data_IF_761453060818
#
_entry.id   IF_761453060818
#
_cell.length_a   1.000
_cell.length_b   1.000
_cell.length_c   1.000
_cell.angle_alpha   90.00
_cell.angle_beta   90.00
_cell.angle_gamma   90.00
#
_symmetry.space_group_name_H-M   'P 1'
#
loop_
_entity.id
_entity.type
_entity.pdbx_description
1 polymer ?
#
# COMPACT_ATOMS: atom_id res chain seq x y z
N UNK A 1 10.25 12.15 -7.20
CA UNK A 1 9.66 10.82 -7.74
C UNK A 1 8.22 11.13 -7.13
N UNK A 2 7.44 10.54 -7.73
CA UNK A 2 5.78 10.70 -7.56
C UNK A 2 5.65 9.89 -5.83
N UNK A 3 6.17 8.91 -5.31
CA UNK A 3 5.66 8.53 -4.14
C UNK A 3 6.34 8.95 -2.95
N UNK A 4 7.11 10.32 -2.93
CA UNK A 4 7.82 11.22 -2.38
C UNK A 4 6.06 11.98 -1.19
N UNK A 5 5.55 12.24 -1.82
CA UNK A 5 4.10 12.97 -1.92
C UNK A 5 3.38 11.51 -0.36
N UNK A 6 2.93 11.10 -1.04
CA UNK A 6 2.60 9.21 -0.38
C UNK A 6 3.46 9.03 1.26
N UNK A 7 5.06 9.07 1.07
CA UNK A 7 5.75 8.52 2.22
C UNK A 7 5.79 9.65 2.98
N UNK A 8 5.69 10.97 2.82
CA UNK A 8 6.32 12.06 3.57
C UNK A 8 4.47 11.73 4.32
N UNK A 9 3.32 11.41 3.51
CA UNK A 9 2.39 11.36 4.59
C UNK A 9 1.96 10.20 5.61
N UNK A 10 2.72 9.42 5.16
CA UNK A 10 2.45 7.80 5.77
C UNK A 10 3.85 8.29 7.14
N UNK A 11 5.16 8.83 6.84
CA UNK A 11 5.66 9.53 7.75
C UNK A 11 4.61 10.34 8.75
N UNK A 12 3.97 11.25 8.27
CA UNK A 12 3.16 12.40 9.36
C UNK A 12 2.08 11.33 9.99
N UNK A 13 1.20 10.78 9.57
CA UNK A 13 0.20 9.65 9.69
C UNK A 13 0.91 8.96 10.76
N UNK A 14 2.28 8.00 10.84
CA UNK A 14 2.77 7.41 12.32
C UNK A 14 3.40 8.38 13.18
N UNK A 15 3.50 9.61 13.19
CA UNK A 15 4.18 10.17 13.97
C UNK A 15 2.83 10.71 14.69
N UNK A 16 1.65 11.40 14.04
CA UNK A 16 0.67 12.02 14.73
C UNK A 16 -0.29 11.38 15.16
N UNK A 17 -0.52 10.32 14.53
CA UNK A 17 -1.06 9.17 15.55
C UNK A 17 -0.77 8.01 16.25
N UNK A 18 1.09 8.19 16.68
CA UNK A 18 1.21 7.60 17.71
C UNK A 18 1.54 5.64 17.33
N UNK A 19 1.35 5.47 16.01
CA UNK A 19 1.29 4.48 15.48
C UNK A 19 2.10 3.44 15.99
N UNK A 20 1.34 2.14 16.82
CA UNK A 20 2.69 1.07 17.51
C UNK A 20 3.25 0.33 15.84
N UNK A 21 4.84 0.78 16.54
CA UNK A 21 5.69 0.53 15.32
C UNK A 21 5.63 -1.32 14.98
N UNK A 22 5.27 -2.28 15.84
CA UNK A 22 5.05 -3.69 15.54
C UNK A 22 3.60 -3.83 14.80
N UNK A 23 2.81 -3.04 14.60
CA UNK A 23 1.72 -3.27 13.83
C UNK A 23 2.17 -2.84 12.65
N UNK A 24 2.88 -1.79 12.51
CA UNK A 24 2.99 -1.07 11.18
C UNK A 24 3.58 -2.61 10.67
N UNK A 25 4.80 -2.74 10.99
CA UNK A 25 5.68 -3.96 10.32
C UNK A 25 4.88 -4.96 9.97
N UNK A 26 4.09 -5.44 10.53
CA UNK A 26 2.92 -6.38 10.31
C UNK A 26 2.23 -6.16 8.95
N UNK A 27 1.46 -4.86 9.26
CA UNK A 27 0.26 -4.63 8.51
C UNK A 27 1.64 -4.42 6.53
N UNK A 28 2.46 -3.64 7.24
CA UNK A 28 3.40 -3.83 5.94
C UNK A 28 4.03 -4.83 5.04
N UNK A 29 4.10 -6.00 6.35
CA UNK A 29 4.86 -7.43 5.72
C UNK A 29 3.38 -8.19 5.03
N UNK A 30 2.14 -7.64 5.51
CA UNK A 30 1.34 -8.43 4.87
C UNK A 30 1.10 -7.90 3.45
N UNK A 31 0.70 -6.20 3.24
CA UNK A 31 0.91 -5.38 2.04
C UNK A 31 2.17 -6.02 1.18
N UNK A 32 3.22 -6.03 1.82
CA UNK A 32 4.16 -6.31 0.63
C UNK A 32 4.06 -7.88 0.15
N UNK A 33 3.26 -9.07 0.69
CA UNK A 33 3.03 -10.10 0.59
C UNK A 33 2.04 -10.25 -0.76
N UNK A 34 1.48 -9.95 -0.41
CA UNK A 34 -0.29 -9.39 -1.39
C UNK A 34 0.39 -8.74 -2.51
N UNK A 35 1.27 -7.06 -2.19
CA UNK A 35 1.26 -6.80 -3.55
C UNK A 35 1.89 -7.59 -4.40
N UNK A 36 3.54 -8.39 -3.93
CA UNK A 36 4.36 -8.67 -4.76
C UNK A 36 3.68 -10.05 -5.35
N UNK A 37 2.73 -10.54 -5.00
CA UNK A 37 1.99 -12.07 -5.84
C UNK A 37 1.25 -11.17 -6.75
N UNK A 38 0.26 -9.93 -6.93
CA UNK A 38 -0.48 -9.87 -7.86
C UNK A 38 0.43 -8.86 -9.13
N UNK A 39 1.62 -8.14 -8.59
CA UNK A 39 2.15 -7.18 -9.45
C UNK A 39 3.24 -8.10 -10.24
N UNK A 40 3.55 -7.98 -11.90
CA UNK A 40 4.33 -8.43 -12.61
C UNK A 40 5.07 -7.25 -13.11
N UNK A 41 6.65 -7.67 -13.87
CA UNK A 41 7.23 -6.80 -14.22
C UNK A 41 6.80 -7.19 -16.09
N UNK A 42 6.83 -5.79 -16.90
CA UNK A 42 6.25 -6.25 -18.30
C UNK A 42 7.13 -4.83 -18.89
N UNK A 43 8.14 -5.53 -19.59
CA UNK A 43 8.90 -5.01 -20.61
C UNK A 43 8.94 -3.64 -20.97
N UNK A 44 7.67 -3.43 -21.79
CA UNK A 44 7.23 -1.84 -21.75
C UNK A 44 6.22 -1.03 -21.29
N UNK A 45 6.05 -1.54 -20.03
CA UNK A 45 4.90 -0.80 -19.07
C UNK A 45 5.52 -0.71 -18.11
N UNK A 46 6.58 -1.58 -17.14
CA UNK A 46 7.79 -1.59 -15.80
C UNK A 46 6.22 -2.57 -15.09
N UNK A 47 6.23 -2.20 -14.29
CA UNK A 47 5.49 -3.41 -13.16
C UNK A 47 3.98 -2.66 -13.12
N UNK A 48 2.95 -3.59 -13.16
CA UNK A 48 1.68 -3.93 -13.66
C UNK A 48 0.88 -4.70 -12.35
N UNK A 49 -0.47 -4.52 -12.31
CA UNK A 49 -1.36 -5.10 -11.56
C UNK A 49 -2.35 -5.45 -12.24
N UNK A 50 -3.13 -6.22 -13.41
CA UNK A 50 -4.20 -6.45 -13.69
C UNK A 50 -5.00 -6.10 -12.89
N UNK A 51 -6.60 -5.50 -13.40
CA UNK A 51 -7.63 -5.35 -12.36
C UNK A 51 -8.31 -6.91 -12.49
N UNK A 52 -8.81 -7.51 -11.31
CA UNK A 52 -9.22 -6.61 -10.29
C UNK A 52 -8.10 -6.53 -9.52
N UNK A 53 -6.96 -7.24 -9.75
CA UNK A 53 -6.13 -7.81 -8.35
C UNK A 53 -5.47 -6.42 -7.82
N UNK A 54 -5.26 -5.18 -8.74
CA UNK A 54 -4.65 -4.67 -8.12
C UNK A 54 -5.41 -3.41 -6.56
N UNK A 55 -7.21 -4.43 -6.80
CA UNK A 55 -7.61 -3.87 -5.70
C UNK A 55 -7.11 -4.96 -4.21
N UNK A 56 -6.42 -5.84 -3.96
CA UNK A 56 -6.52 -6.64 -3.17
C UNK A 56 -5.41 -5.98 -2.04
N UNK A 57 -4.10 -5.61 -2.69
CA UNK A 57 -3.09 -4.63 -1.53
C UNK A 57 -4.36 -3.55 -0.37
N UNK A 58 -4.75 -2.63 -1.15
CA UNK A 58 -6.03 -1.97 -0.02
C UNK A 58 -7.03 -2.46 0.45
N UNK A 59 -7.54 -3.42 -0.02
CA UNK A 59 -8.74 -4.24 1.11
C UNK A 59 -7.77 -5.32 2.03
N UNK A 60 -6.71 -5.67 1.79
CA UNK A 60 -5.89 -6.33 2.84
C UNK A 60 -5.61 -5.28 3.82
N UNK A 61 -4.74 -4.01 3.26
CA UNK A 61 -4.17 -2.95 4.42
C UNK A 61 -5.55 -2.99 4.93
N UNK A 62 -7.08 -2.49 5.33
CA UNK A 62 -8.29 -2.46 5.48
C UNK A 62 -8.01 -3.40 6.55
N UNK A 63 -8.32 -4.53 5.67
CA UNK A 63 -9.03 -5.53 6.94
C UNK A 63 -7.83 -5.80 8.11
N UNK A 64 -6.24 -5.81 7.51
CA UNK A 64 -5.28 -5.59 9.09
C UNK A 64 -5.67 -4.39 9.78
N UNK A 65 -5.36 -3.34 8.94
CA UNK A 65 -5.64 -2.19 10.22
C UNK A 65 -7.44 -2.26 11.15
N UNK A 66 -8.26 -2.58 10.58
CA UNK A 66 -9.47 -2.76 11.41
C UNK A 66 -9.28 -3.66 12.29
N UNK A 67 -8.70 -4.79 12.12
CA UNK A 67 -8.42 -6.19 13.09
C UNK A 67 -7.55 -5.64 14.24
N UNK A 68 -6.36 -4.53 13.93
CA UNK A 68 -5.35 -4.03 14.65
C UNK A 68 -5.53 -3.41 15.45
N UNK A 69 -6.30 -2.35 15.18
CA UNK A 69 -7.27 -1.24 16.33
C UNK A 69 -8.42 -1.28 16.25
N UNK A 70 -9.19 -2.80 16.19
CA UNK A 70 -10.42 -3.14 16.57
C UNK A 70 -11.03 -2.13 17.66
N UNK A 71 -10.39 -1.62 18.61
CA UNK A 71 -10.62 -0.48 20.09
C UNK A 71 -10.02 0.73 19.89
N UNK A 72 -9.12 0.88 18.82
CA UNK A 72 -8.57 2.63 18.66
C UNK A 72 -8.85 2.89 17.21
N UNK A 73 -10.39 2.59 16.89
CA UNK A 73 -11.02 3.19 15.72
C UNK A 73 -10.09 3.90 15.23
N UNK A 74 -9.73 5.17 15.74
CA UNK A 74 -9.30 6.23 14.55
C UNK A 74 -7.96 6.48 14.39
N UNK A 75 -7.31 5.30 14.80
CA UNK A 75 -5.91 4.82 14.18
C UNK A 75 -5.78 3.52 13.61
N UNK A 76 -7.13 3.18 13.07
CA UNK A 76 -7.13 1.96 12.11
C UNK A 76 -6.77 2.77 10.31
N UNK A 77 -7.93 3.89 10.20
CA UNK A 77 -7.06 4.39 8.82
C UNK A 77 -5.83 4.78 8.77
N UNK A 78 -5.34 5.71 9.69
CA UNK A 78 -3.70 5.81 9.36
C UNK A 78 -2.98 4.74 9.24
N UNK A 79 -3.17 3.61 9.96
CA UNK A 79 -2.24 2.40 9.57
C UNK A 79 -2.81 1.43 8.22
N UNK A 80 -4.16 2.21 7.66
CA UNK A 80 -4.44 1.16 6.54
C UNK A 80 -3.93 2.09 5.19
N UNK A 81 -3.84 3.13 5.57
CA UNK A 81 -3.21 3.74 4.65
C UNK A 81 -1.42 4.02 4.38
N UNK A 82 -0.83 3.95 5.76
CA UNK A 82 0.60 3.57 5.94
C UNK A 82 0.98 2.40 5.28
N UNK A 83 0.45 0.92 5.70
CA UNK A 83 0.63 -0.17 5.23
C UNK A 83 0.45 -0.25 3.90
N UNK A 84 -0.50 0.14 3.47
CA UNK A 84 -0.79 0.22 1.88
C UNK A 84 0.42 0.88 0.97
N UNK A 85 0.73 2.10 1.30
CA UNK A 85 2.08 3.17 0.53
C UNK A 85 3.36 2.14 0.87
N UNK A 86 3.76 1.55 2.26
CA UNK A 86 4.71 1.47 2.04
C UNK A 86 5.20 -0.22 1.66
N UNK A 87 4.18 -0.47 1.91
CA UNK A 87 4.08 -2.27 1.57
C UNK A 87 3.76 -2.13 0.27
N UNK A 88 3.08 -1.50 -0.62
CA UNK A 88 2.97 -1.38 -2.03
C UNK A 88 4.39 -0.91 -2.64
N UNK A 89 5.23 -0.21 -1.86
CA UNK A 89 6.19 0.54 -2.70
C UNK A 89 7.26 -0.65 -2.28
N UNK A 90 7.48 -1.36 -1.59
CA UNK A 90 8.27 -2.39 -0.75
C UNK A 90 7.97 -3.48 -1.88
N UNK A 91 6.82 -4.07 -1.99
CA UNK A 91 6.37 -5.19 -3.07
C UNK A 91 6.46 -5.34 -4.44
N UNK A 92 5.80 -4.02 -4.48
CA UNK A 92 5.84 -3.67 -6.25
C UNK A 92 7.16 -3.54 -6.83
N UNK A 93 7.51 -1.84 -6.09
CA UNK A 93 9.04 -1.79 -6.78
C UNK A 93 10.30 -2.54 -6.39
N UNK A 94 10.49 -2.41 -4.78
CA UNK A 94 12.13 -3.04 -4.24
C UNK A 94 12.26 -4.53 -4.35
N UNK A 95 10.74 -5.16 -4.58
CA UNK A 95 10.87 -6.84 -4.82
C UNK A 95 10.94 -7.17 -6.14
N UNK A 96 10.76 -6.57 -6.93
CA UNK A 96 10.92 -6.34 -8.81
C UNK A 96 12.19 -5.98 -9.18
N UNK A 97 12.37 -4.92 -8.52
CA UNK A 97 13.80 -4.92 -8.89
C UNK A 97 15.14 -5.79 -9.29
N UNK A 98 15.29 -6.55 -8.77
CA UNK A 98 15.98 -7.48 -9.61
C UNK A 98 16.11 -8.33 -10.96
N UNK A 99 14.35 -8.40 -10.87
CA UNK A 99 13.96 -8.90 -12.04
C UNK A 99 14.16 -7.85 -13.47
N UNK A 100 13.62 -6.73 -13.00
CA UNK A 100 14.07 -5.72 -13.86
C UNK A 100 15.20 -5.76 -14.31
N UNK A 101 16.52 -5.55 -13.41
CA UNK A 101 17.54 -5.52 -13.69
C UNK A 101 17.88 -6.34 -14.65
N UNK A 102 17.45 -8.03 -14.14
CA UNK A 102 18.02 -9.17 -15.03
C UNK A 102 17.75 -8.78 -16.49
N UNK A 103 16.20 -8.35 -16.94
CA UNK A 103 15.84 -8.20 -17.97
C UNK A 103 16.56 -7.29 -18.98
N UNK A 104 17.31 -6.25 -18.65
CA UNK A 104 17.83 -4.59 -19.17
C UNK A 104 19.36 -5.45 -19.81
N UNK A 105 19.28 -6.57 -19.27
CA UNK A 105 21.03 -6.88 -19.81
C UNK A 105 20.56 -6.77 -21.76
N UNK A 106 19.40 -7.33 -22.59
CA UNK A 106 19.35 -7.72 -23.96
C UNK A 106 19.73 -6.13 -23.99
N UNK A 107 18.72 -4.84 -23.51
CA UNK A 107 18.45 -3.59 -24.31
C UNK A 107 18.81 -2.26 -23.30
N UNK A 108 20.04 -1.44 -24.05
CA UNK A 108 20.17 -0.27 -22.78
C UNK A 108 18.72 1.14 -22.81
N UNK A 109 17.96 0.64 -22.29
CA UNK A 109 16.77 1.74 -21.78
C UNK A 109 17.21 1.77 -20.74
N UNK A 110 17.06 3.44 -19.75
CA UNK A 110 17.05 3.18 -18.85
C UNK A 110 15.94 3.22 -17.35
N UNK A 111 16.47 2.34 -16.37
CA UNK A 111 15.72 1.56 -15.67
C UNK A 111 14.88 3.05 -15.18
N UNK A 112 13.57 3.50 -15.26
CA UNK A 112 13.02 4.13 -14.20
C UNK A 112 12.19 3.60 -13.44
N UNK A 113 12.98 3.57 -11.77
CA UNK A 113 12.52 2.95 -11.10
C UNK A 113 11.28 3.50 -10.04
N UNK A 114 10.15 3.09 -10.37
CA UNK A 114 9.27 3.49 -9.77
C UNK A 114 8.20 4.55 -10.86
N UNK A 115 8.34 3.71 -12.11
CA UNK A 115 7.55 3.54 -13.07
C UNK A 115 6.12 4.20 -12.81
N UNK A 116 5.46 5.06 -13.60
CA UNK A 116 3.83 6.16 -13.69
C UNK A 116 3.05 4.82 -13.46
N UNK A 117 3.12 3.88 -13.86
CA UNK A 117 1.82 2.84 -13.17
C UNK A 117 2.28 2.53 -11.36
N UNK A 118 3.14 2.22 -11.08
CA UNK A 118 3.64 1.68 -9.49
C UNK A 118 3.27 2.92 -8.83
N UNK A 119 3.46 4.22 -9.13
CA UNK A 119 3.07 5.54 -8.64
C UNK A 119 1.35 5.45 -8.12
N UNK A 120 0.72 5.59 -9.12
CA UNK A 120 -0.53 5.30 -9.04
C UNK A 120 -1.27 4.35 -7.91
N UNK A 121 -0.59 3.29 -8.41
CA UNK A 121 -0.77 2.32 -7.76
C UNK A 121 -0.51 2.41 -5.79
N UNK A 122 0.42 3.38 -5.70
CA UNK A 122 0.81 3.78 -4.10
C UNK A 122 -0.50 4.61 -3.82
N UNK A 123 -0.21 5.28 -4.71
CA UNK A 123 -1.25 6.82 -4.46
C UNK A 123 -3.32 6.06 -4.22
N UNK A 124 -3.51 5.64 -5.23
CA UNK A 124 -4.96 4.92 -5.29
C UNK A 124 -4.60 3.93 -4.04
N UNK A 125 -4.18 3.08 -4.00
CA UNK A 125 -4.11 1.55 -2.67
C UNK A 125 -4.24 2.81 -1.66
N UNK A 126 -3.87 3.46 -1.17
CA UNK A 126 -3.52 4.12 0.12
C UNK A 126 -4.65 5.18 0.42
N UNK A 127 -5.43 5.97 -0.64
CA UNK A 127 -6.64 6.46 -0.60
C UNK A 127 -7.94 5.64 -0.47
N UNK A 128 -8.01 4.57 -1.15
CA UNK A 128 -8.70 3.32 -0.84
C UNK A 128 -8.85 2.77 0.23
N UNK A 129 -7.95 2.11 1.12
CA UNK A 129 -7.58 1.54 2.00
C UNK A 129 -8.28 2.38 3.05
N UNK A 130 -7.56 4.05 3.45
CA UNK A 130 -8.80 5.22 4.47
C UNK A 130 -10.26 4.41 3.91
N UNK A 131 -11.05 4.79 3.01
CA UNK A 131 -12.04 6.01 2.60
C UNK A 131 -12.66 4.29 3.14
N UNK A 132 -12.13 2.63 2.81
CA UNK A 132 -12.95 1.75 3.16
C UNK A 132 -13.01 2.03 5.17
N UNK A 133 -12.15 1.91 5.62
CA UNK A 133 -11.77 2.31 7.19
C UNK A 133 -12.89 2.87 7.95
N UNK A 134 -12.46 4.31 7.09
CA UNK A 134 -13.56 5.29 7.26
C UNK A 134 -15.02 5.16 7.19
N UNK A 135 -15.75 4.73 6.15
CA UNK A 135 -17.03 4.34 5.99
C UNK A 135 -17.27 3.18 6.91
N UNK A 136 -16.26 1.91 6.95
CA UNK A 136 -16.57 0.64 8.43
C UNK A 136 -16.34 1.53 9.19
N UNK A 137 -15.66 2.26 9.61
CA UNK A 137 -15.48 2.61 11.22
C UNK A 137 -16.42 3.26 11.63
N UNK A 138 -17.40 4.23 10.44
CA UNK A 138 -18.16 5.46 10.89
C UNK A 138 -19.87 4.29 10.60
N UNK A 139 -19.89 3.54 10.17
CA UNK A 139 -20.71 2.93 9.86
C UNK A 139 -21.65 2.14 11.45
N UNK A 140 -20.22 1.43 11.82
CA UNK A 140 -20.25 1.36 12.88
C UNK A 140 -20.31 1.83 14.07
N UNK A 141 -20.07 3.43 14.59
CA UNK A 141 -20.19 3.79 15.56
C UNK A 141 -21.96 4.19 15.41
N UNK A 142 -22.80 3.79 14.40
CA UNK A 142 -24.33 4.55 14.48
C UNK A 142 -24.69 2.76 14.66
N UNK A 143 -24.36 1.72 14.37
CA UNK A 143 -25.04 0.40 14.96
C UNK A 143 -24.76 0.22 16.39
N UNK A 144 -23.99 0.65 17.46
CA UNK A 144 -23.67 0.45 18.51
C UNK A 144 -24.43 1.36 19.73
N UNK A 145 -25.01 2.52 18.75
CA UNK A 145 -25.82 3.51 19.60
C UNK A 145 -27.42 3.10 19.65
N UNK A 146 -27.78 1.93 19.11
CA UNK A 146 -29.65 0.99 19.39
C UNK A 146 -29.16 -0.17 19.85
#
# INVERSE_FOLDING_TARGET
GGAVIPLILSAYLILKNKLSFARIVFGVGIVTVVTYSVTHPVADKGIVSPFPYFLLPAIFASATSIIMYWKERFKAAPLAYTSATIGVLIGADFLHLPELLLYEIDHSVAAVIGGAVVLDMIFITGIIAVFIDSILLVKKRREGIT
#
